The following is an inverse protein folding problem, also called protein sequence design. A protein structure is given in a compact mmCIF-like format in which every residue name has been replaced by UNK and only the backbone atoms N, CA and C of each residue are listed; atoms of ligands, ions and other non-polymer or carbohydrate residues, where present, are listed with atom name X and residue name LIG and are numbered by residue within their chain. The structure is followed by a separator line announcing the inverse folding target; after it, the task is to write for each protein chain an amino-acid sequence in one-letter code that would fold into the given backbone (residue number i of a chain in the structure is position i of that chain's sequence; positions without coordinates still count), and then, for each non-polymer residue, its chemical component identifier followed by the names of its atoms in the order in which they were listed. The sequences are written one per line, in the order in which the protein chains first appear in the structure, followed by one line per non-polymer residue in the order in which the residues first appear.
data_IF_021155887316
#
_entry.id   IF_021155887316
#
_cell.length_a   1.000
_cell.length_b   1.000
_cell.length_c   1.000
_cell.angle_alpha   90.00
_cell.angle_beta   90.00
_cell.angle_gamma   90.00
#
_symmetry.space_group_name_H-M   'P 1'
#
loop_
_entity.id
_entity.type
_entity.pdbx_description
1 polymer ?
#
# COMPACT_ATOMS: atom_id res chain seq x y z
N UNK A 1 17.48 6.08 3.14
CA UNK A 1 16.45 4.97 3.57
C UNK A 1 16.45 3.73 2.57
N UNK A 2 16.88 2.78 3.15
CA UNK A 2 17.28 1.37 2.03
C UNK A 2 15.96 0.33 2.40
N UNK A 3 15.80 0.60 0.75
CA UNK A 3 14.07 -0.04 0.65
C UNK A 3 14.44 -1.59 -0.61
N UNK A 4 13.40 -2.33 -0.42
CA UNK A 4 13.81 -3.91 -0.62
C UNK A 4 12.64 -3.83 -1.37
N UNK A 5 12.36 -4.32 -2.61
CA UNK A 5 10.94 -4.87 -3.15
C UNK A 5 10.42 -6.27 -2.12
N UNK A 6 9.44 -6.15 -1.89
CA UNK A 6 8.58 -7.12 -1.43
C UNK A 6 8.08 -8.75 -1.97
N UNK A 7 6.82 -7.96 -2.23
CA UNK A 7 5.93 -8.80 -3.76
C UNK A 7 5.94 -7.86 -4.31
N UNK A 8 5.96 -8.28 -5.90
CA UNK A 8 5.47 -7.82 -7.40
C UNK A 8 4.42 -9.29 -8.04
N UNK A 9 3.47 -9.89 -7.21
CA UNK A 9 2.74 -10.81 -7.72
C UNK A 9 1.30 -10.45 -8.43
N UNK A 10 1.34 -9.85 -9.03
CA UNK A 10 0.09 -9.40 -10.26
C UNK A 10 0.74 -9.94 -11.65
N UNK A 11 0.53 -10.76 -11.95
CA UNK A 11 0.69 -11.12 -13.79
C UNK A 11 -0.78 -9.93 -14.83
N UNK A 12 -1.31 -9.21 -13.88
CA UNK A 12 -2.42 -8.37 -14.80
C UNK A 12 -1.63 -6.85 -14.14
N UNK A 13 -1.13 -6.02 -15.03
CA UNK A 13 -0.37 -5.12 -15.11
C UNK A 13 -0.86 -3.52 -14.05
N UNK A 14 -2.08 -3.67 -13.48
CA UNK A 14 -2.54 -2.80 -11.99
C UNK A 14 -2.34 -3.21 -10.88
N UNK A 15 -1.48 -3.72 -9.90
CA UNK A 15 -1.28 -3.71 -8.88
C UNK A 15 -0.21 -3.06 -8.43
N UNK A 16 -0.05 -2.17 -7.33
CA UNK A 16 1.27 -1.64 -7.35
C UNK A 16 2.06 -1.92 -6.32
N UNK A 17 3.24 -1.80 -6.73
CA UNK A 17 4.54 -2.27 -6.53
C UNK A 17 5.31 -2.01 -4.58
N UNK A 18 5.16 -2.85 -4.14
CA UNK A 18 5.29 -2.84 -2.53
C UNK A 18 6.72 -2.82 -2.21
N UNK A 19 7.08 -2.21 -1.30
CA UNK A 19 8.62 -2.32 -0.73
C UNK A 19 8.41 -2.19 0.53
N UNK A 20 9.37 -3.10 1.00
CA UNK A 20 9.66 -3.02 3.15
C UNK A 20 10.87 -1.68 2.69
N UNK A 21 10.51 -1.14 4.40
CA UNK A 21 11.83 -0.73 4.95
C UNK A 21 12.50 -0.82 6.19
N UNK A 22 12.99 -0.44 6.53
CA UNK A 22 14.49 -0.36 7.52
C UNK A 22 13.21 -0.19 8.74
N UNK A 23 12.30 0.79 8.77
CA UNK A 23 11.42 1.46 9.61
C UNK A 23 10.23 0.54 9.93
N UNK A 24 9.73 -0.97 9.55
CA UNK A 24 8.86 -1.54 10.08
C UNK A 24 7.83 -0.38 9.27
N UNK A 25 7.50 -0.34 8.49
CA UNK A 25 6.58 0.29 7.51
C UNK A 25 6.93 -0.45 5.86
N UNK A 26 5.97 -0.04 4.99
CA UNK A 26 5.74 -0.54 3.76
C UNK A 26 5.52 0.63 2.90
N UNK A 27 6.22 0.59 1.96
CA UNK A 27 5.85 1.62 1.13
C UNK A 27 5.10 1.42 -0.43
N UNK A 28 3.98 1.55 -0.80
CA UNK A 28 3.34 1.71 -1.90
C UNK A 28 3.17 2.26 -2.77
N UNK A 29 3.46 1.97 -4.11
CA UNK A 29 3.91 3.04 -5.15
C UNK A 29 2.88 2.54 -5.98
N UNK A 30 1.98 3.10 -6.19
CA UNK A 30 0.80 2.99 -7.31
C UNK A 30 0.78 4.08 -8.45
N UNK A 31 -0.60 3.63 -9.60
CA UNK A 31 -0.68 5.04 -10.17
C UNK A 31 -1.55 5.92 -9.20
N UNK A 32 -1.54 7.22 -9.64
CA UNK A 32 -2.53 8.05 -8.94
C UNK A 32 -3.92 8.07 -9.83
N UNK A 33 -4.74 7.20 -9.14
CA UNK A 33 -6.13 6.99 -9.73
C UNK A 33 -6.96 8.73 -10.32
N UNK A 34 -7.00 8.40 -11.51
CA UNK A 34 -8.10 9.93 -12.18
C UNK A 34 -9.32 9.65 -11.38
N UNK A 35 -10.26 10.35 -11.99
CA UNK A 35 -11.71 10.22 -11.25
C UNK A 35 -12.55 10.78 -9.89
N UNK A 36 -11.25 10.83 -8.89
CA UNK A 36 -11.59 10.69 -7.52
C UNK A 36 -12.17 12.36 -7.35
N UNK A 37 -11.74 12.86 -7.77
CA UNK A 37 -11.82 14.50 -7.37
C UNK A 37 -10.93 15.26 -6.29
N UNK A 38 -10.13 14.59 -6.19
CA UNK A 38 -9.18 15.37 -5.53
C UNK A 38 -7.69 15.82 -6.33
N UNK A 39 -7.27 16.84 -5.90
CA UNK A 39 -6.00 17.31 -6.79
C UNK A 39 -5.02 16.62 -5.55
N UNK A 40 -4.33 15.50 -6.02
CA UNK A 40 -3.18 14.86 -5.27
C UNK A 40 -1.57 14.86 -5.91
N UNK A 41 -0.84 16.08 -5.18
CA UNK A 41 0.10 16.12 -5.35
C UNK A 41 1.22 15.54 -5.77
N UNK A 42 2.23 16.09 -6.75
CA UNK A 42 3.06 15.04 -7.31
C UNK A 42 4.02 14.25 -6.43
N UNK A 43 3.82 14.99 -5.22
CA UNK A 43 5.05 13.75 -4.36
C UNK A 43 4.13 12.94 -3.67
N UNK A 44 2.97 12.52 -3.33
CA UNK A 44 1.72 11.51 -3.01
C UNK A 44 1.96 10.32 -3.84
N UNK A 45 2.43 9.97 -4.73
CA UNK A 45 2.13 8.54 -5.63
C UNK A 45 2.97 7.46 -4.95
N UNK A 46 3.42 7.84 -3.62
CA UNK A 46 3.90 7.12 -2.76
C UNK A 46 3.41 6.57 -1.64
N UNK A 47 2.70 5.93 -1.00
CA UNK A 47 2.60 6.14 0.73
C UNK A 47 3.00 5.12 1.61
N UNK A 48 3.53 5.29 2.24
CA UNK A 48 4.08 5.04 3.56
C UNK A 48 3.05 4.27 4.90
N UNK A 49 2.84 2.99 4.94
CA UNK A 49 2.55 2.51 5.79
C UNK A 49 2.99 1.35 7.17
N UNK A 50 2.35 1.74 8.27
CA UNK A 50 2.82 1.34 9.00
C UNK A 50 2.38 -0.17 9.07
N UNK A 51 3.60 -1.24 9.44
CA UNK A 51 2.97 -2.70 9.62
C UNK A 51 1.89 -2.80 10.56
N UNK A 52 2.14 -2.53 11.50
CA UNK A 52 0.60 -2.42 12.27
C UNK A 52 -0.81 -2.08 12.04
N UNK A 53 -0.33 -0.85 11.30
CA UNK A 53 -2.47 -0.27 10.51
C UNK A 53 -2.53 -1.75 9.63
N UNK A 54 -1.50 -2.16 9.17
CA UNK A 54 -1.91 -3.43 8.22
C UNK A 54 -2.58 -4.27 8.62
N UNK A 55 -2.04 -4.66 9.74
CA UNK A 55 -2.10 -6.19 10.81
C UNK A 55 -3.40 -5.62 10.99
N UNK A 56 -3.75 -4.44 11.97
CA UNK A 56 -5.21 -4.27 12.50
C UNK A 56 -6.27 -3.81 11.40
N UNK A 57 -6.01 -3.55 10.26
CA UNK A 57 -6.68 -3.51 8.82
C UNK A 57 -7.25 -5.33 8.78
N UNK A 58 -6.07 -6.30 8.58
CA UNK A 58 -6.74 -7.65 8.30
C UNK A 58 -7.49 -8.20 9.47
N UNK A 59 -7.17 -8.17 10.56
CA UNK A 59 -8.01 -8.32 11.77
C UNK A 59 -9.28 -7.86 11.82
N UNK A 60 -9.36 -6.73 11.71
CA UNK A 60 -11.01 -5.92 10.85
C UNK A 60 -11.81 -6.35 9.91
N UNK A 61 -10.74 -6.82 8.43
CA UNK A 61 -11.52 -7.48 7.81
C UNK A 61 -12.06 -8.82 7.80
N UNK A 62 -11.34 -9.36 8.61
CA UNK A 62 -11.58 -11.11 8.78
C UNK A 62 -12.35 -10.76 9.98
N UNK A 63 -13.11 -10.09 10.73
CA UNK A 63 -14.25 -9.83 12.16
C UNK A 63 -15.23 -9.76 11.02
N UNK A 64 -15.08 -8.48 10.00
CA UNK A 64 -16.61 -8.12 9.63
C UNK A 64 -16.67 -8.96 8.68
N UNK A 65 -16.00 -10.08 7.81
CA UNK A 65 -16.44 -11.36 7.19
C UNK A 65 -17.22 -12.13 7.96
N UNK A 66 -16.59 -12.48 9.22
CA UNK A 66 -17.07 -13.28 9.88
C UNK A 66 -18.55 -13.40 10.49
N UNK A 67 -19.13 -12.09 10.56
CA UNK A 67 -20.89 -11.54 10.71
C UNK A 67 -21.36 -11.63 9.60
#
# INVERSE_FOLDING_TARGET
MKVSMLVSTCDIKDCPTIYATDRDTLLVQGEVPTDHGLEIPANEGIVEIPMQLLFDLIRKALRDKLV
#
